data_IF_667800031045
#
_entry.id   IF_667800031045
#
_cell.length_a   1.000
_cell.length_b   1.000
_cell.length_c   1.000
_cell.angle_alpha   90.00
_cell.angle_beta   90.00
_cell.angle_gamma   90.00
#
_symmetry.space_group_name_H-M   'P 1'
#
loop_
_entity.id
_entity.type
_entity.pdbx_description
1 polymer ?
#
# COMPACT_ATOMS: atom_id res chain seq x y z
N UNK A 1 -1.13 17.46 7.69
CA UNK A 1 -2.83 16.93 7.81
C UNK A 1 -2.50 15.52 6.75
N UNK A 2 -3.11 14.66 7.15
CA UNK A 2 -2.79 13.23 6.68
C UNK A 2 -3.93 12.70 6.18
N UNK A 3 -4.03 12.29 4.94
CA UNK A 3 -5.43 11.71 4.21
C UNK A 3 -5.08 10.43 3.78
N UNK A 4 -5.91 9.28 3.94
CA UNK A 4 -6.06 8.21 3.89
C UNK A 4 -6.66 7.66 2.96
N UNK A 5 -6.02 7.03 1.56
CA UNK A 5 -6.75 6.43 0.78
C UNK A 5 -7.10 4.62 0.91
N UNK A 6 -8.14 4.19 1.41
CA UNK A 6 -8.49 2.87 1.63
C UNK A 6 -8.98 2.33 0.54
N UNK A 7 -9.25 0.78 0.97
CA UNK A 7 -10.17 0.07 -0.15
C UNK A 7 -10.71 -1.10 0.54
N UNK A 8 -12.43 -1.02 0.19
CA UNK A 8 -13.33 -1.89 0.45
C UNK A 8 -12.56 -3.66 -0.04
N UNK A 9 -12.20 -3.45 -1.18
CA UNK A 9 -11.97 -4.78 -1.89
C UNK A 9 -10.72 -5.19 -1.59
N UNK A 10 -9.96 -6.42 -1.78
CA UNK A 10 -8.68 -6.89 -1.99
C UNK A 10 -8.14 -6.87 -3.15
N UNK A 11 -9.13 -6.42 -4.55
CA UNK A 11 -8.34 -6.57 -5.68
C UNK A 11 -9.00 -5.40 -6.22
N UNK A 12 -8.10 -4.19 -6.74
CA UNK A 12 -8.63 -2.88 -7.11
C UNK A 12 -9.67 -2.66 -7.32
N UNK A 13 -9.94 -1.57 -6.22
CA UNK A 13 -11.26 -0.53 -6.06
C UNK A 13 -11.17 0.21 -6.54
N UNK A 14 -9.87 0.40 -7.69
CA UNK A 14 -9.18 1.78 -8.02
C UNK A 14 -8.65 2.72 -6.84
N UNK A 15 -8.14 2.49 -5.93
CA UNK A 15 -7.08 2.89 -5.05
C UNK A 15 -6.24 3.87 -5.50
N UNK A 16 -5.44 3.53 -6.21
CA UNK A 16 -4.18 3.81 -7.19
C UNK A 16 -4.70 5.27 -7.69
N UNK A 17 -5.61 4.82 -8.92
CA UNK A 17 -6.46 6.08 -9.45
C UNK A 17 -6.96 7.10 -8.63
N UNK A 18 -7.51 7.16 -7.75
CA UNK A 18 -8.20 8.07 -6.92
C UNK A 18 -6.70 8.93 -5.97
N UNK A 19 -5.74 8.18 -5.88
CA UNK A 19 -4.78 8.91 -5.24
C UNK A 19 -3.54 9.45 -5.73
N UNK A 20 -3.36 9.21 -7.67
CA UNK A 20 -2.77 9.97 -8.09
C UNK A 20 -3.65 11.57 -8.51
N UNK A 21 -4.90 10.86 -8.72
CA UNK A 21 -5.68 12.47 -8.79
C UNK A 21 -5.53 13.64 -7.35
N UNK A 22 -5.65 12.71 -6.27
CA UNK A 22 -6.04 13.74 -4.86
C UNK A 22 -4.15 14.08 -5.40
N UNK A 23 -3.39 13.36 -5.35
CA UNK A 23 -1.81 14.23 -5.23
C UNK A 23 -1.53 14.96 -5.86
N UNK A 24 -2.43 14.96 -7.24
CA UNK A 24 -2.50 15.83 -8.74
C UNK A 24 -3.16 17.36 -7.87
N UNK A 25 -4.03 17.35 -7.48
CA UNK A 25 -5.15 18.42 -7.06
C UNK A 25 -4.49 18.72 -5.42
N UNK A 26 -4.02 17.63 -4.94
CA UNK A 26 -3.05 18.52 -3.90
C UNK A 26 -1.72 19.27 -3.82
N UNK A 27 -0.89 18.67 -4.62
CA UNK A 27 0.21 19.05 -4.59
C UNK A 27 0.97 18.25 -3.75
N UNK A 28 0.37 17.01 -2.92
CA UNK A 28 1.17 16.32 -1.94
C UNK A 28 2.35 15.59 -2.24
N UNK A 29 2.96 14.59 -1.24
CA UNK A 29 3.46 13.80 -1.50
C UNK A 29 2.56 12.49 -1.59
N UNK A 30 2.30 11.33 -2.15
CA UNK A 30 1.42 10.34 -2.48
C UNK A 30 2.75 9.03 -1.66
N UNK A 31 2.12 8.31 -0.73
CA UNK A 31 2.95 7.24 -0.07
C UNK A 31 2.17 6.05 0.05
N UNK A 32 3.06 5.05 -0.36
CA UNK A 32 2.33 3.53 -0.50
C UNK A 32 3.07 2.84 0.12
N UNK A 33 3.18 2.54 1.95
CA UNK A 33 3.98 2.66 2.71
C UNK A 33 4.43 0.66 2.66
N UNK A 34 3.52 -0.07 2.31
CA UNK A 34 3.86 -1.32 1.54
C UNK A 34 3.04 -1.63 0.52
N UNK A 35 3.40 -2.69 -0.52
CA UNK A 35 2.97 -3.36 -1.51
C UNK A 35 3.90 -4.14 -1.64
N UNK A 36 2.80 -5.08 -2.76
CA UNK A 36 4.02 -6.33 -3.33
C UNK A 36 3.33 -6.78 -5.00
N UNK A 37 4.18 -7.38 -5.35
CA UNK A 37 4.06 -7.96 -6.87
C UNK A 37 3.73 -9.39 -7.06
N UNK A 38 3.31 -10.20 -7.80
CA UNK A 38 3.02 -10.76 -7.79
C UNK A 38 4.58 -11.73 -9.32
N UNK A 39 5.03 -12.55 -9.14
CA UNK A 39 5.99 -12.58 -10.15
C UNK A 39 5.35 -12.95 -11.59
N UNK A 40 4.15 -13.90 -11.44
CA UNK A 40 3.70 -14.42 -12.58
C UNK A 40 2.67 -12.92 -13.09
N UNK A 41 1.85 -12.85 -12.26
CA UNK A 41 0.61 -12.09 -12.73
C UNK A 41 0.80 -10.26 -12.91
N UNK A 42 1.91 -9.83 -12.39
CA UNK A 42 2.68 -9.00 -12.41
C UNK A 42 4.10 -8.39 -12.74
N UNK A 43 4.11 -9.34 -13.87
CA UNK A 43 5.75 -9.40 -14.22
C UNK A 43 6.00 -8.20 -15.48
N UNK A 44 5.21 -7.72 -15.95
CA UNK A 44 5.81 -6.64 -16.56
C UNK A 44 5.88 -5.59 -15.38
N UNK A 45 5.35 -5.22 -14.20
CA UNK A 45 5.62 -4.38 -13.32
C UNK A 45 7.02 -4.70 -12.63
N UNK A 46 7.35 -6.03 -12.90
CA UNK A 46 8.92 -6.89 -11.71
C UNK A 46 10.01 -6.38 -13.16
N UNK A 47 10.04 -6.17 -14.36
CA UNK A 47 10.34 -6.54 -15.12
C UNK A 47 10.96 -4.88 -15.37
N UNK A 48 9.87 -3.79 -15.38
CA UNK A 48 10.41 -1.89 -15.05
C UNK A 48 11.19 -2.10 -14.19
N UNK A 49 10.53 -2.52 -13.14
CA UNK A 49 11.51 -2.45 -11.60
C UNK A 49 12.77 -2.99 -11.50
N UNK A 50 12.86 -4.37 -12.10
CA UNK A 50 14.40 -4.53 -12.81
C UNK A 50 15.08 -3.62 -13.76
N UNK A 51 14.66 -3.16 -14.79
CA UNK A 51 15.19 -2.07 -15.60
C UNK A 51 15.91 -1.16 -14.88
N UNK A 52 15.36 -0.73 -13.52
CA UNK A 52 15.72 0.69 -12.46
C UNK A 52 16.69 -0.53 -11.34
N UNK A 53 17.01 -1.74 -11.25
CA UNK A 53 17.89 -2.20 -10.63
C UNK A 53 17.24 -2.23 -9.09
N UNK A 54 16.15 -1.62 -8.59
CA UNK A 54 15.42 -1.84 -7.49
C UNK A 54 13.82 -1.91 -7.58
N UNK A 55 13.60 -3.09 -6.47
CA UNK A 55 11.97 -3.44 -6.57
C UNK A 55 11.29 -2.67 -5.95
N UNK A 56 10.40 -2.28 -6.36
CA UNK A 56 9.03 -1.53 -6.09
C UNK A 56 7.69 -1.46 -7.12
N UNK A 57 7.18 -1.64 -6.61
CA UNK A 57 5.32 -1.75 -7.11
C UNK A 57 4.81 -0.38 -8.27
N UNK A 58 4.02 -0.55 -9.07
CA UNK A 58 3.44 -0.35 -10.03
C UNK A 58 2.79 1.12 -9.32
N UNK A 59 2.30 0.97 -8.46
CA UNK A 59 1.67 2.16 -7.61
C UNK A 59 2.36 3.35 -7.20
N UNK A 60 3.28 2.69 -6.27
CA UNK A 60 4.43 3.93 -6.20
C UNK A 60 5.11 4.29 -7.20
N UNK A 61 4.92 3.80 -8.42
CA UNK A 61 5.74 4.86 -9.26
C UNK A 61 4.42 5.62 -10.25
N UNK A 62 3.78 5.31 -10.14
CA UNK A 62 2.45 6.49 -10.55
C UNK A 62 1.94 7.23 -9.24
N UNK A 63 2.69 6.84 -8.02
CA UNK A 63 2.28 8.16 -6.91
C UNK A 63 3.21 9.08 -6.83
N UNK A 64 4.52 8.77 -7.49
CA UNK A 64 5.98 9.11 -7.27
C UNK A 64 5.91 10.52 -8.73
N UNK A 65 5.21 9.40 -9.84
CA UNK A 65 4.94 10.47 -11.42
C UNK A 65 4.02 11.76 -11.08
N UNK A 66 2.77 11.71 -10.52
CA UNK A 66 2.15 12.17 -9.77
C UNK A 66 2.28 13.33 -8.77
N UNK A 67 3.69 13.15 -8.03
CA UNK A 67 3.85 14.02 -6.96
C UNK A 67 4.62 15.38 -7.10
N UNK A 68 5.63 15.47 -6.23
CA UNK A 68 6.26 16.80 -6.72
C UNK A 68 7.75 15.99 -7.46
N UNK A 69 8.51 16.90 -8.07
CA UNK A 69 9.77 16.69 -8.55
C UNK A 69 10.58 16.15 -7.78
N UNK A 70 11.14 15.19 -8.29
CA UNK A 70 12.63 14.23 -7.13
C UNK A 70 12.18 13.72 -6.59
N UNK A 71 10.74 13.00 -6.09
CA UNK A 71 10.36 11.82 -5.65
C UNK A 71 10.51 10.41 -5.75
N UNK A 72 11.35 9.58 -5.49
CA UNK A 72 11.32 8.51 -6.36
C UNK A 72 10.17 7.21 -5.89
N UNK A 73 10.34 6.53 -6.92
CA UNK A 73 9.17 5.53 -5.79
C UNK A 73 9.53 4.47 -4.63
N UNK A 74 11.10 4.29 -4.35
CA UNK A 74 11.63 3.73 -3.52
C UNK A 74 11.24 4.71 -1.94
N UNK A 75 11.27 5.65 -2.63
CA UNK A 75 11.34 6.99 -1.23
C UNK A 75 9.76 6.61 -0.29
N UNK A 76 8.72 6.71 -1.12
CA UNK A 76 7.55 6.50 -0.70
C UNK A 76 6.87 5.34 -0.27
N UNK A 77 7.58 4.33 -0.73
CA UNK A 77 7.54 2.63 -0.44
C UNK A 77 8.30 1.96 0.53
N UNK A 78 8.00 2.03 1.70
CA UNK A 78 9.22 1.62 2.57
C UNK A 78 9.75 -0.20 2.37
N UNK A 79 8.32 -0.92 1.89
CA UNK A 79 8.29 -2.02 1.71
C UNK A 79 7.32 -2.64 0.61
N UNK A 80 8.40 -3.19 0.10
CA UNK A 80 8.06 -4.52 -1.50
C UNK A 80 8.27 -5.94 -1.73
N UNK A 81 7.18 -6.50 -1.58
CA UNK A 81 7.22 -8.15 -1.73
C UNK A 81 7.07 -8.43 -3.16
N UNK A 82 7.82 -9.68 -3.20
CA UNK A 82 7.58 -10.20 -4.47
C UNK A 82 7.14 -11.34 -3.64
N UNK A 83 5.81 -12.31 -4.65
CA UNK A 83 5.62 -12.86 -4.62
C UNK A 83 5.47 -14.14 -5.69
N UNK A 84 5.09 -15.12 -5.52
CA UNK A 84 5.10 -16.36 -6.95
C UNK A 84 3.82 -17.10 -6.41
N UNK A 85 2.82 -17.75 -7.11
CA UNK A 85 2.15 -18.50 -7.61
C UNK A 85 2.44 -20.02 -7.09
N UNK A 86 2.14 -20.51 -6.08
CA UNK A 86 2.56 -22.26 -5.61
C UNK A 86 1.40 -22.69 -6.19
N UNK A 87 1.75 -24.04 -7.50
CA UNK A 87 0.73 -24.60 -8.07
C UNK A 87 0.57 -25.98 -7.35
N UNK A 88 -0.76 -26.09 -6.66
CA UNK A 88 -0.89 -27.19 -5.91
C UNK A 88 -0.86 -26.94 -4.19
N UNK A 89 -0.39 -25.92 -3.59
CA UNK A 89 -1.03 -25.34 -2.30
C UNK A 89 -0.52 -25.81 -1.02
N UNK A 90 1.09 -26.45 -1.22
CA UNK A 90 1.73 -27.59 -0.34
C UNK A 90 2.42 -27.06 0.86
N UNK A 91 2.00 -26.27 1.76
CA UNK A 91 2.47 -25.93 2.55
C UNK A 91 3.93 -25.87 2.94
N UNK A 92 4.57 -25.05 2.36
CA UNK A 92 5.69 -24.33 2.75
C UNK A 92 6.10 -22.96 3.86
N UNK A 93 7.26 -23.19 4.60
CA UNK A 93 7.33 -21.84 5.96
C UNK A 93 7.53 -20.80 5.44
N UNK A 94 7.05 -20.77 4.24
CA UNK A 94 7.04 -19.32 3.97
C UNK A 94 6.26 -18.68 2.78
N UNK A 95 4.97 -19.75 3.30
CA UNK A 95 3.57 -19.75 2.05
C UNK A 95 2.55 -18.19 2.62
N UNK A 96 1.39 -18.05 1.98
CA UNK A 96 0.40 -17.38 2.57
C UNK A 96 -0.56 -17.31 1.19
N UNK A 97 -1.90 -17.78 1.43
CA UNK A 97 -3.28 -17.68 0.45
C UNK A 97 -2.15 -18.51 -0.80
N UNK A 98 -1.95 -19.81 -0.96
CA UNK A 98 -1.52 -20.18 -2.48
C UNK A 98 -0.63 -19.69 -3.24
N UNK A 99 0.10 -18.52 -2.61
CA UNK A 99 1.55 -17.92 -2.46
C UNK A 99 2.87 -18.52 -2.29
N UNK A 100 4.05 -18.50 -2.85
CA UNK A 100 5.25 -18.06 -1.92
C UNK A 100 5.88 -17.23 -1.99
N UNK A 101 6.58 -16.94 -0.77
CA UNK A 101 7.48 -15.69 -0.66
C UNK A 101 8.80 -15.58 -1.15
N UNK A 102 9.10 -14.84 -2.05
CA UNK A 102 10.67 -14.67 -3.06
C UNK A 102 11.44 -13.77 -2.30
N UNK A 103 11.16 -12.52 -2.29
CA UNK A 103 12.18 -11.56 -2.24
C UNK A 103 11.13 -10.36 -1.29
N UNK A 104 11.41 -9.55 -0.21
CA UNK A 104 10.81 -8.48 0.30
C UNK A 104 12.14 -7.04 0.11
N UNK A 105 12.01 -6.14 -0.72
CA UNK A 105 12.78 -4.92 -0.08
C UNK A 105 12.59 -4.24 1.24
N UNK A 106 13.11 -3.90 1.81
CA UNK A 106 12.66 -3.00 3.01
C UNK A 106 13.52 -2.03 3.28
N UNK A 107 13.41 -0.71 2.64
CA UNK A 107 14.52 0.44 2.19
C UNK A 107 15.57 -0.19 1.30
N UNK A 108 16.81 -0.01 1.62
CA UNK A 108 17.48 -0.32 0.91
C UNK A 108 18.68 -1.52 1.05
N UNK A 109 17.35 -2.64 1.80
CA UNK A 109 17.97 -4.04 1.86
C UNK A 109 16.68 -5.12 1.60
N UNK A 110 17.54 -6.24 1.43
CA UNK A 110 16.62 -6.93 0.90
C UNK A 110 16.52 -8.21 1.66
N UNK A 111 15.24 -9.07 1.56
CA UNK A 111 15.65 -9.98 2.31
C UNK A 111 14.65 -11.31 1.74
N UNK A 112 15.43 -12.60 1.66
CA UNK A 112 15.66 -13.53 0.25
C UNK A 112 14.82 -14.92 1.62
N UNK A 113 13.94 -15.32 0.75
CA UNK A 113 13.25 -16.55 0.95
C UNK A 113 14.23 -17.82 0.73
N UNK A 114 15.05 -18.57 2.06
CA UNK A 114 16.06 -19.24 1.76
C UNK A 114 15.45 -20.89 1.47
N UNK A 115 14.53 -20.93 1.52
CA UNK A 115 13.87 -22.44 1.50
C UNK A 115 13.82 -22.52 -0.01
N UNK A 116 14.18 -21.96 -1.08
CA UNK A 116 13.65 -21.86 -2.57
C UNK A 116 14.73 -21.04 -3.56
N UNK A 117 14.56 -21.49 -4.54
CA UNK A 117 15.10 -21.26 -5.43
C UNK A 117 14.64 -20.04 -6.01
N UNK A 118 15.13 -18.40 -5.98
CA UNK A 118 15.09 -17.10 -6.63
C UNK A 118 15.07 -17.84 -8.27
N UNK A 119 14.23 -17.30 -9.06
CA UNK A 119 14.23 -17.45 -10.52
C UNK A 119 15.49 -16.12 -10.80
N UNK A 120 15.98 -16.75 -12.35
CA UNK A 120 17.26 -15.99 -12.25
C UNK A 120 17.37 -14.82 -12.46
N UNK A 121 16.02 -14.39 -13.49
CA UNK A 121 16.10 -12.84 -13.71
C UNK A 121 16.04 -12.00 -11.96
N UNK A 122 15.01 -12.72 -11.18
CA UNK A 122 15.53 -11.93 -10.13
C UNK A 122 16.78 -11.66 -9.27
N UNK A 123 17.37 -13.18 -9.16
CA UNK A 123 18.60 -12.76 -8.99
C UNK A 123 19.76 -11.89 -9.60
N UNK A 124 19.67 -11.85 -11.30
CA UNK A 124 20.17 -11.26 -11.68
C UNK A 124 19.91 -9.45 -11.48
N UNK A 125 19.01 -9.51 -11.72
CA UNK A 125 18.35 -7.72 -11.94
C UNK A 125 18.25 -7.50 -10.32
N UNK A 126 18.50 -7.82 -9.09
CA UNK A 126 18.60 -7.38 -7.64
C UNK A 126 19.57 -7.32 -6.80
N UNK A 127 20.35 -7.17 -5.95
CA UNK A 127 21.42 -6.89 -5.23
C UNK A 127 21.12 -7.95 -3.72
N UNK A 128 20.87 -9.36 -4.54
CA UNK A 128 20.08 -10.58 -3.98
C UNK A 128 21.61 -11.02 -3.21
N UNK A 129 22.48 -10.98 -3.23
CA UNK A 129 23.99 -11.62 -2.74
C UNK A 129 24.35 -10.85 -1.44
N UNK A 130 23.54 -9.55 -1.49
CA UNK A 130 23.55 -8.98 -0.07
C UNK A 130 22.68 -9.34 0.80
N UNK A 131 21.61 -10.07 0.51
CA UNK A 131 19.84 -10.16 0.95
C UNK A 131 20.34 -10.78 2.28
N UNK A 132 19.66 -10.32 3.33
CA UNK A 132 19.45 -10.91 4.98
C UNK A 132 18.04 -12.52 3.93
N UNK A 133 18.84 -13.84 4.14
CA UNK A 133 18.38 -15.21 3.98
C UNK A 133 17.65 -15.59 5.27
N UNK A 134 16.32 -15.96 4.71
CA UNK A 134 15.17 -16.66 6.11
C UNK A 134 14.56 -17.84 5.55
N UNK A 135 15.14 -18.83 6.24
CA UNK A 135 14.71 -20.09 6.27
C UNK A 135 13.63 -20.31 7.14
N UNK A 136 13.09 -19.67 7.82
CA UNK A 136 12.07 -20.56 8.80
C UNK A 136 10.86 -19.03 9.04
N UNK A 137 9.79 -18.94 9.37
CA UNK A 137 8.95 -18.20 9.86
C UNK A 137 9.31 -17.59 10.80
N UNK A 138 10.14 -18.22 11.95
CA UNK A 138 10.74 -17.27 13.30
C UNK A 138 11.62 -15.94 12.60
N UNK A 139 12.48 -16.51 11.54
CA UNK A 139 13.24 -15.37 11.76
C UNK A 139 12.90 -14.78 10.51
N UNK A 140 12.14 -14.87 10.02
CA UNK A 140 11.46 -13.61 8.93
C UNK A 140 10.82 -13.21 9.89
N UNK A 141 9.79 -13.50 10.79
CA UNK A 141 9.09 -12.26 11.71
C UNK A 141 10.49 -11.36 12.56
N UNK A 142 11.13 -12.01 12.87
CA UNK A 142 12.15 -11.60 13.49
C UNK A 142 12.98 -10.27 12.70
N UNK A 143 13.01 -10.57 11.10
CA UNK A 143 13.67 -9.27 10.44
C UNK A 143 12.52 -8.62 10.47
N UNK A 144 11.20 -9.38 10.14
CA UNK A 144 9.99 -8.15 10.32
C UNK A 144 9.85 -7.13 11.01
N UNK A 145 10.23 -7.90 12.53
CA UNK A 145 10.27 -6.80 13.69
C UNK A 145 11.12 -5.88 13.72
N UNK A 146 12.61 -6.08 13.18
CA UNK A 146 13.54 -5.54 13.42
C UNK A 146 13.58 -4.12 12.06
N UNK A 147 14.24 -5.20 11.15
CA UNK A 147 13.91 -4.49 9.72
C UNK A 147 12.91 -3.49 9.10
N UNK A 148 12.10 -4.39 9.19
CA UNK A 148 10.79 -3.71 8.33
C UNK A 148 9.87 -3.13 9.33
N UNK A 149 10.05 -3.36 10.42
CA UNK A 149 9.85 -1.93 11.12
C UNK A 149 10.40 -0.60 11.36
N UNK A 150 11.42 -0.94 11.39
CA UNK A 150 12.26 0.50 11.17
C UNK A 150 12.02 1.38 10.24
N UNK A 151 12.13 0.81 8.67
CA UNK A 151 11.84 1.66 7.92
C UNK A 151 10.69 1.76 7.48
N UNK A 152 9.31 1.54 8.50
CA UNK A 152 7.92 2.14 8.13
C UNK A 152 8.39 3.19 9.35
N UNK A 153 8.99 3.33 10.49
CA UNK A 153 9.42 3.86 11.41
C UNK A 153 9.80 5.38 10.66
N UNK A 154 10.75 5.11 9.61
CA UNK A 154 11.40 6.16 9.18
C UNK A 154 10.26 6.83 8.43
N UNK A 155 9.67 6.18 7.66
CA UNK A 155 8.57 6.41 6.47
C UNK A 155 7.30 7.42 7.77
N UNK A 156 7.10 6.90 8.43
CA UNK A 156 5.86 7.54 9.30
C UNK A 156 6.37 8.69 9.79
N UNK A 157 8.09 8.83 9.99
CA UNK A 157 8.70 10.56 10.70
C UNK A 157 8.67 11.24 9.65
N UNK A 158 9.07 10.81 8.01
CA UNK A 158 8.70 11.22 6.95
C UNK A 158 7.42 12.17 6.50
N UNK A 159 6.57 11.12 6.65
CA UNK A 159 5.02 11.44 6.72
C UNK A 159 4.44 12.53 7.65
N UNK A 160 4.94 12.45 8.54
CA UNK A 160 4.34 13.35 9.63
C UNK A 160 4.78 14.75 9.72
N UNK A 161 6.23 14.78 9.28
CA UNK A 161 7.26 16.14 8.58
C UNK A 161 6.42 16.94 7.66
N UNK A 162 5.80 16.28 6.67
CA UNK A 162 4.65 16.89 5.82
C UNK A 162 3.56 17.61 6.06
N UNK A 163 3.39 18.68 5.35
CA UNK A 163 1.95 19.67 5.62
C UNK A 163 1.05 19.52 5.15
N UNK A 164 0.81 18.27 4.27
CA UNK A 164 -0.28 17.74 3.36
C UNK A 164 0.70 16.15 3.08
N UNK A 165 0.04 14.87 3.49
CA UNK A 165 0.41 13.78 2.59
C UNK A 165 -0.78 12.73 2.35
N UNK A 166 -0.74 12.05 1.73
CA UNK A 166 -2.00 11.29 0.98
C UNK A 166 -1.19 9.83 1.07
N UNK A 167 -1.79 9.21 1.97
CA UNK A 167 -1.52 7.87 1.63
C UNK A 167 -2.00 6.64 1.23
N UNK A 168 -1.67 6.05 0.54
CA UNK A 168 -2.44 4.69 -0.09
C UNK A 168 -1.98 3.82 1.05
N UNK A 169 -3.74 3.14 0.85
CA UNK A 169 -3.53 1.51 1.75
C UNK A 169 -2.65 0.25 0.92
N UNK A 170 -2.68 -0.82 1.47
CA UNK A 170 -2.71 -1.76 0.19
C UNK A 170 -3.59 -2.91 0.46
N UNK A 171 -4.06 -3.49 -0.35
CA UNK A 171 -5.06 -4.67 -0.40
C UNK A 171 -6.25 -4.27 0.58
N UNK A 172 -6.90 -4.61 1.33
CA UNK A 172 -8.04 -4.04 2.01
C UNK A 172 -7.19 -3.23 3.35
N UNK A 173 -6.08 -3.29 3.44
CA UNK A 173 -5.91 -2.77 4.86
C UNK A 173 -6.50 -1.41 5.33
N UNK A 174 -6.94 -1.40 6.39
CA UNK A 174 -7.73 -0.35 6.90
C UNK A 174 -6.17 1.03 7.51
N UNK A 175 -5.09 0.48 7.85
CA UNK A 175 -3.95 1.57 8.52
C UNK A 175 -2.86 0.45 7.98
N UNK A 176 -2.35 1.32 6.81
CA UNK A 176 -0.88 0.94 6.42
C UNK A 176 0.21 1.54 7.41
N UNK A 177 0.23 2.40 8.22
CA UNK A 177 0.96 3.05 9.21
C UNK A 177 0.01 2.87 10.61
N UNK A 178 0.19 2.30 11.63
CA UNK A 178 -0.65 2.12 12.65
C UNK A 178 -0.44 2.99 13.57
N UNK A 179 0.08 3.72 13.62
CA UNK A 179 0.92 4.83 14.42
C UNK A 179 0.28 6.28 14.07
N UNK A 180 0.11 6.68 12.74
CA UNK A 180 -0.34 7.72 11.82
C UNK A 180 -1.43 8.30 12.33
N UNK A 181 -2.11 9.19 12.88
CA UNK A 181 -3.28 9.71 13.32
C UNK A 181 -3.30 9.96 11.70
N UNK A 182 -4.95 10.12 11.52
CA UNK A 182 -5.63 10.66 9.93
C UNK A 182 -6.31 11.83 10.40
N UNK A 183 -6.42 12.92 9.47
CA UNK A 183 -7.51 13.83 9.67
C UNK A 183 -8.74 13.56 8.56
N UNK A 184 -8.08 12.59 7.83
CA UNK A 184 -9.93 12.05 6.92
C UNK A 184 -9.31 10.86 5.85
N UNK A 185 -10.86 10.38 5.79
CA UNK A 185 -9.89 8.64 5.12
C UNK A 185 -11.19 8.76 3.50
N UNK A 186 -10.57 8.28 2.76
CA UNK A 186 -11.12 7.79 1.73
C UNK A 186 -11.56 6.23 1.20
N UNK A 187 -12.59 5.76 1.52
CA UNK A 187 -13.02 4.60 1.35
C UNK A 187 -12.97 4.60 0.05
N UNK A 188 -12.80 4.18 -0.94
CA UNK A 188 -12.52 3.53 -2.51
C UNK A 188 -13.39 2.43 -2.55
N UNK A 189 -14.40 2.63 -3.62
CA UNK A 189 -15.11 1.30 -3.57
C UNK A 189 -15.44 1.64 -5.23
N UNK A 190 -16.01 0.49 -6.39
CA UNK A 190 -16.16 0.28 -7.47
C UNK A 190 -17.58 1.59 -7.68
N UNK A 191 -17.44 2.21 -8.60
CA UNK A 191 -18.75 3.71 -8.24
C UNK A 191 -18.48 4.77 -7.86
N UNK A 192 -17.99 4.68 -6.54
CA UNK A 192 -18.31 5.70 -5.40
C UNK A 192 -17.25 5.86 -4.37
N UNK A 193 -17.10 6.42 -3.29
CA UNK A 193 -16.05 6.75 -2.25
C UNK A 193 -16.74 7.15 -1.02
N UNK A 194 -16.32 6.47 0.01
CA UNK A 194 -16.89 6.79 1.09
C UNK A 194 -15.95 7.69 1.88
N UNK A 195 -16.30 8.90 2.86
CA UNK A 195 -15.76 9.61 3.24
C UNK A 195 -15.63 9.67 4.82
N UNK A 196 -15.13 9.69 5.48
CA UNK A 196 -14.84 9.23 6.86
C UNK A 196 -13.99 10.85 8.05
N UNK A 197 -14.57 11.09 8.73
CA UNK A 197 -13.73 11.60 9.78
C UNK A 197 -12.72 11.06 10.60
N UNK A 198 -11.30 11.57 10.32
CA UNK A 198 -10.03 10.65 10.30
C UNK A 198 -10.05 10.18 11.87
N UNK A 199 -10.17 10.82 12.68
CA UNK A 199 -10.56 10.65 14.42
C UNK A 199 -11.26 9.32 14.68
N UNK A 200 -12.53 9.68 13.78
CA UNK A 200 -13.91 8.14 14.07
C UNK A 200 -13.23 7.18 13.41
N UNK A 201 -12.77 7.15 12.29
CA UNK A 201 -11.82 5.95 11.42
C UNK A 201 -10.59 5.23 12.48
N UNK A 202 -9.97 5.77 12.57
CA UNK A 202 -8.84 5.61 14.02
C UNK A 202 -9.56 4.93 14.90
N UNK A 203 -10.23 5.69 15.35
CA UNK A 203 -11.18 5.07 16.66
C UNK A 203 -11.74 3.75 16.54
N UNK A 204 -12.09 3.34 15.21
CA UNK A 204 -13.04 2.51 14.74
C UNK A 204 -11.83 1.50 14.93
N UNK A 205 -10.65 1.53 13.91
CA UNK A 205 -9.80 0.73 13.56
C UNK A 205 -9.29 0.19 15.39
N UNK A 206 -8.75 0.78 15.96
CA UNK A 206 -8.44 0.49 17.83
C UNK A 206 -9.40 -0.74 18.21
N UNK A 207 -11.21 -0.31 17.86
CA UNK A 207 -11.85 -1.27 18.34
C UNK A 207 -11.93 -2.61 17.68
N UNK A 208 -11.96 -2.28 16.44
CA UNK A 208 -11.89 -3.51 15.19
C UNK A 208 -10.44 -4.73 15.64
N UNK A 209 -9.36 -4.13 16.37
CA UNK A 209 -7.98 -4.28 16.69
C UNK A 209 -8.56 -5.35 17.88
N UNK A 210 -9.08 -4.67 18.50
CA UNK A 210 -8.90 -5.25 19.48
C UNK A 210 -9.98 -6.39 19.79
N UNK A 211 -10.29 -7.25 18.91
CA UNK A 211 -11.38 -8.51 18.55
C UNK A 211 -10.44 -9.14 18.54
N UNK A 212 -9.70 -10.06 19.27
CA UNK A 212 -8.78 -12.01 19.04
C UNK A 212 -9.77 -13.02 18.36
N UNK A 213 -9.83 -12.83 17.46
CA UNK A 213 -10.52 -14.38 16.61
C UNK A 213 -9.11 -15.60 16.76
N UNK A 214 -9.03 -16.70 16.84
CA UNK A 214 -8.43 -17.78 16.65
C UNK A 214 -7.91 -17.57 14.95
N UNK A 215 -8.37 -17.34 13.99
CA UNK A 215 -8.21 -17.48 12.77
C UNK A 215 -7.84 -15.93 11.90
N UNK A 216 -7.72 -14.89 12.79
CA UNK A 216 -6.73 -14.28 11.87
C UNK A 216 -5.50 -13.64 12.58
N UNK A 217 -4.95 -13.45 11.46
CA UNK A 217 -3.36 -12.86 11.40
C UNK A 217 -3.01 -11.65 12.14
N UNK A 218 -2.54 -11.60 13.37
CA UNK A 218 -2.58 -11.02 14.69
C UNK A 218 -2.05 -9.54 14.15
N UNK A 219 -2.58 -9.02 12.88
CA UNK A 219 -1.71 -7.67 13.44
C UNK A 219 -2.00 -6.36 12.05
N UNK A 220 -3.05 -6.82 11.52
CA UNK A 220 -3.47 -5.88 10.16
C UNK A 220 -4.99 -5.49 10.23
N UNK A 221 -5.42 -4.77 10.92
CA UNK A 221 -6.97 -4.38 10.51
C UNK A 221 -7.72 -4.09 9.07
N UNK A 222 -8.89 -5.00 8.69
CA UNK A 222 -9.34 -4.81 7.26
C UNK A 222 -10.12 -3.61 7.22
N UNK A 223 -10.43 -3.03 6.29
CA UNK A 223 -11.14 -1.61 6.15
C UNK A 223 -13.03 -2.03 6.34
N UNK A 224 -13.48 -3.40 5.94
CA UNK A 224 -14.57 -4.21 6.28
C UNK A 224 -14.80 -3.61 8.02
N UNK A 225 -14.13 -4.32 8.70
CA UNK A 225 -14.07 -4.48 10.17
C UNK A 225 -14.40 -3.09 10.63
N UNK A 226 -13.95 -2.00 9.74
CA UNK A 226 -14.07 -0.69 10.58
C UNK A 226 -14.92 -0.40 9.88
N UNK A 227 -15.31 0.14 8.66
CA UNK A 227 -16.67 0.59 8.49
C UNK A 227 -18.17 0.16 8.44
N UNK A 228 -17.62 -1.09 9.42
CA UNK A 228 -19.21 -1.79 9.86
C UNK A 228 -19.56 -1.05 11.02
N UNK A 229 -18.61 -0.28 11.81
CA UNK A 229 -18.90 0.18 13.44
C UNK A 229 -19.01 1.49 13.28
N UNK A 230 -18.45 2.22 11.99
CA UNK A 230 -18.71 4.20 11.67
C UNK A 230 -19.60 4.41 10.56
N UNK A 231 -20.30 5.56 10.52
CA UNK A 231 -20.91 5.80 9.28
C UNK A 231 -19.90 6.99 8.56
N UNK A 232 -19.65 6.74 7.36
CA UNK A 232 -19.57 7.63 6.20
C UNK A 232 -20.06 9.11 6.77
N UNK A 233 -19.11 10.71 6.73
CA UNK A 233 -19.74 11.90 6.84
C UNK A 233 -20.03 12.04 5.27
N UNK A 234 -19.36 11.59 4.37
CA UNK A 234 -20.07 11.76 2.88
C UNK A 234 -19.79 10.71 2.18
N UNK A 235 -20.64 10.54 0.97
CA UNK A 235 -20.74 9.34 0.05
C UNK A 235 -20.90 9.64 -1.28
N UNK A 236 -19.48 9.84 -2.09
CA UNK A 236 -19.75 10.39 -3.62
C UNK A 236 -19.91 9.60 -4.63
N UNK A 237 -20.80 9.38 -5.43
CA UNK A 237 -20.09 8.55 -6.61
C UNK A 237 -19.01 8.97 -7.67
N UNK A 238 -18.64 8.23 -8.24
CA UNK A 238 -17.30 8.22 -8.80
C UNK A 238 -17.50 7.51 -10.34
N UNK A 239 -16.94 8.66 -11.21
CA UNK A 239 -17.46 7.72 -12.99
C UNK A 239 -16.69 6.99 -13.06
N UNK A 240 -16.47 5.68 -14.12
CA UNK A 240 -15.34 5.17 -14.65
C UNK A 240 -14.54 6.01 -15.73
N UNK A 241 -13.35 5.82 -15.49
CA UNK A 241 -12.69 6.54 -16.45
C UNK A 241 -12.10 5.79 -17.91
N UNK A 242 -12.23 6.16 -18.97
CA UNK A 242 -11.68 5.71 -19.89
C UNK A 242 -10.05 5.54 -19.89
N UNK A 243 -8.96 4.39 -20.48
CA UNK A 243 -7.76 4.24 -20.46
C UNK A 243 -6.54 5.36 -19.97
N UNK A 244 -7.21 6.29 -21.33
CA UNK A 244 -6.09 7.19 -21.42
C UNK A 244 -6.43 8.45 -20.44
N UNK A 245 -7.61 8.28 -19.63
CA UNK A 245 -7.71 9.27 -18.19
C UNK A 245 -7.04 8.78 -17.45
N UNK A 246 -7.38 7.63 -17.08
CA UNK A 246 -6.47 6.92 -16.18
C UNK A 246 -4.84 7.08 -15.71
N UNK A 247 -4.39 7.29 -16.93
CA UNK A 247 -3.34 7.41 -16.90
C UNK A 247 -2.91 9.21 -17.16
N UNK A 248 -3.68 10.15 -17.14
CA UNK A 248 -3.21 11.36 -16.81
C UNK A 248 -4.11 12.24 -15.53
N UNK A 249 -3.01 12.27 -14.55
CA UNK A 249 -3.21 12.65 -13.46
C UNK A 249 -4.21 13.68 -12.81
N UNK A 250 -3.99 14.85 -14.10
CA UNK A 250 -4.93 16.52 -14.72
C UNK A 250 -6.43 15.28 -14.93
N UNK A 251 -6.50 14.86 -15.49
CA UNK A 251 -7.95 14.10 -15.94
C UNK A 251 -8.39 13.70 -15.09
N UNK A 252 -8.19 12.85 -13.96
CA UNK A 252 -8.44 11.69 -12.79
C UNK A 252 -8.60 13.21 -11.62
N UNK A 253 -7.73 14.13 -11.67
CA UNK A 253 -8.16 15.40 -10.33
C UNK A 253 -9.19 15.71 -10.70
N UNK A 254 -9.67 16.28 -12.23
CA UNK A 254 -11.31 16.87 -12.47
C UNK A 254 -11.81 15.92 -12.35
N UNK A 255 -12.03 15.04 -12.91
CA UNK A 255 -13.21 13.85 -13.06
C UNK A 255 -13.88 13.48 -11.57
N UNK A 256 -12.91 13.00 -10.62
CA UNK A 256 -12.92 13.44 -9.78
C UNK A 256 -13.37 14.24 -8.34
N UNK A 257 -13.34 15.47 -9.11
CA UNK A 257 -13.09 16.96 -8.07
C UNK A 257 -14.29 16.41 -6.63
N UNK A 258 -15.19 16.65 -6.85
CA UNK A 258 -16.54 16.40 -6.12
C UNK A 258 -16.00 15.34 -4.64
N UNK A 259 -15.58 14.16 -4.87
CA UNK A 259 -14.68 13.38 -4.03
C UNK A 259 -13.89 13.82 -3.37
N UNK A 260 -12.72 14.31 -3.98
CA UNK A 260 -11.63 15.43 -3.13
C UNK A 260 -12.04 16.63 -2.57
N UNK A 261 -13.02 16.99 -2.83
CA UNK A 261 -13.61 18.48 -2.37
C UNK A 261 -14.45 17.77 -0.87
N UNK A 262 -15.39 16.48 -0.78
CA UNK A 262 -15.79 16.17 -0.01
C UNK A 262 -14.98 15.56 0.96
N UNK A 263 -13.81 15.07 1.13
CA UNK A 263 -12.11 14.27 1.73
C UNK A 263 -11.68 15.73 2.06
N UNK A 264 -11.18 16.84 1.28
CA UNK A 264 -10.47 17.94 2.38
C UNK A 264 -11.46 18.79 3.40
N UNK A 265 -12.96 18.76 3.10
CA UNK A 265 -13.57 19.12 4.03
C UNK A 265 -13.62 18.49 5.00
N UNK A 266 -13.76 16.90 4.79
CA UNK A 266 -13.98 16.51 5.88
C UNK A 266 -12.52 16.34 7.09
N UNK A 267 -11.45 16.17 6.31
CA UNK A 267 -10.13 16.93 6.44
C UNK A 267 -10.14 18.37 7.49
N UNK A 268 -10.72 19.13 6.90
CA UNK A 268 -11.13 20.65 8.20
C UNK A 268 -11.92 20.58 9.21
N UNK A 269 -12.38 19.84 9.60
CA UNK A 269 -13.24 19.57 11.07
C UNK A 269 -12.96 19.50 11.91
#
# INVERSE_FOLDING_TARGET
MNLLVAGSEQLDAGKTTFSVGLVKRTGAVGYKPRAGNDFWYSHDDVRTAAEDGVLYGKDARRLAAAGPDGVEPTDINAVHRLWRPLPGGVGGVLEQDGREFLLDRAGGTYVANGTTTLPAFVRESFPIESAIRVESLAEFNDVMAGRHGRVQDDLLAEVEAQPLSVVESYGAIARPLSELDHDAVAVVEPRRVRVYDGRRYDKGCSIAGGSPGPDRGTLEERVADVTDLIDPVETVEIPPLPESDRHDPAAIADAYESAYDAMLSAAGT
#
